data_IF_700739178196
#
_entry.id   IF_700739178196
#
_cell.length_a   1.000
_cell.length_b   1.000
_cell.length_c   1.000
_cell.angle_alpha   90.00
_cell.angle_beta   90.00
_cell.angle_gamma   90.00
#
_symmetry.space_group_name_H-M   'P 1'
#
loop_
_entity.id
_entity.type
_entity.pdbx_description
1 polymer ?
#
# COMPACT_ATOMS: atom_id res chain seq x y z
N UNK A 1 -6.54 28.84 -14.88
CA UNK A 1 -5.60 27.67 -15.88
C UNK A 1 -4.21 27.72 -15.42
N UNK A 2 -3.71 27.22 -14.88
CA UNK A 2 -2.25 26.95 -14.34
C UNK A 2 -1.09 26.41 -15.25
N UNK A 3 -1.80 25.46 -16.26
CA UNK A 3 -0.77 24.51 -17.09
C UNK A 3 -1.61 24.41 -18.55
N UNK A 4 -1.06 24.28 -19.93
CA UNK A 4 -2.21 23.75 -20.63
C UNK A 4 -0.47 22.66 -21.72
N UNK A 5 -1.02 21.51 -22.45
CA UNK A 5 -1.01 20.47 -22.75
C UNK A 5 -1.22 20.46 -24.36
N UNK A 6 -0.34 20.74 -24.90
CA UNK A 6 -1.08 20.60 -26.55
C UNK A 6 -2.14 21.24 -26.83
N UNK A 7 -2.56 22.31 -26.15
CA UNK A 7 -3.96 22.85 -26.05
C UNK A 7 -5.09 22.29 -25.08
N UNK A 8 -4.67 21.44 -24.46
CA UNK A 8 -5.86 21.00 -23.28
C UNK A 8 -5.06 21.94 -22.50
N UNK A 9 -6.39 22.36 -21.91
CA UNK A 9 -6.36 23.20 -20.54
C UNK A 9 -6.35 22.26 -19.26
N UNK A 10 -4.82 22.27 -18.37
CA UNK A 10 -5.07 22.04 -16.76
C UNK A 10 -5.48 23.06 -16.00
N UNK A 11 -6.89 22.85 -15.45
CA UNK A 11 -7.39 24.07 -14.04
C UNK A 11 -6.66 24.33 -12.90
N UNK A 12 -6.73 25.56 -12.37
CA UNK A 12 -6.67 25.65 -10.82
C UNK A 12 -7.52 24.86 -10.08
N UNK A 13 -8.84 24.62 -10.21
CA UNK A 13 -9.31 23.72 -9.06
C UNK A 13 -9.48 22.75 -9.43
N UNK A 14 -8.66 22.15 -10.90
CA UNK A 14 -8.35 20.46 -10.49
C UNK A 14 -6.80 19.93 -10.02
N UNK A 15 -6.25 21.00 -9.92
CA UNK A 15 -4.64 21.02 -9.31
C UNK A 15 -4.88 20.90 -7.63
N UNK A 16 -6.00 22.31 -7.29
CA UNK A 16 -6.42 22.63 -5.82
C UNK A 16 -7.10 20.92 -5.56
N UNK A 17 -7.83 20.34 -5.97
CA UNK A 17 -8.18 18.98 -5.81
C UNK A 17 -7.31 18.14 -5.35
N UNK A 18 -6.44 17.95 -6.20
CA UNK A 18 -5.24 16.90 -6.11
C UNK A 18 -4.53 17.17 -5.25
N UNK A 19 -4.12 18.68 -4.98
CA UNK A 19 -3.50 19.05 -3.49
C UNK A 19 -3.82 18.38 -2.22
N UNK A 20 -5.02 18.67 -2.44
CA UNK A 20 -6.22 18.24 -1.23
C UNK A 20 -5.68 16.93 -0.81
N UNK A 21 -6.08 16.06 -1.48
CA UNK A 21 -6.22 14.47 -1.21
C UNK A 21 -4.41 14.39 -0.79
N UNK A 22 -4.08 14.59 -1.20
CA UNK A 22 -2.07 14.44 -0.42
C UNK A 22 -2.19 15.41 0.65
N UNK A 23 -2.87 16.41 1.17
CA UNK A 23 -2.38 17.10 2.34
C UNK A 23 -2.86 15.65 3.31
N UNK A 24 -2.81 15.78 4.25
CA UNK A 24 -3.40 14.86 5.62
C UNK A 24 -4.58 15.96 6.30
N UNK A 25 -5.67 15.84 6.34
CA UNK A 25 -6.73 16.98 7.07
C UNK A 25 -6.57 16.54 8.44
N UNK A 26 -5.84 15.92 9.07
CA UNK A 26 -5.54 15.53 10.49
C UNK A 26 -3.97 15.82 10.96
N UNK A 27 -3.45 16.09 10.42
CA UNK A 27 -2.01 16.84 10.06
C UNK A 27 -1.89 18.54 10.85
N UNK A 28 -0.78 18.41 10.62
CA UNK A 28 -0.38 20.34 10.80
C UNK A 28 -0.36 20.84 9.34
N UNK A 29 -1.04 21.92 9.10
CA UNK A 29 -1.19 22.09 8.10
C UNK A 29 0.39 23.09 7.00
N UNK A 30 0.42 22.70 6.06
CA UNK A 30 1.68 23.26 5.25
C UNK A 30 2.03 24.38 5.31
N UNK A 31 3.37 24.71 5.54
CA UNK A 31 3.66 26.09 5.31
C UNK A 31 3.48 26.82 3.83
N UNK A 32 3.22 28.04 3.57
CA UNK A 32 3.09 28.63 2.38
C UNK A 32 4.27 27.96 1.34
N UNK A 33 5.52 27.54 1.54
CA UNK A 33 6.54 27.50 0.34
C UNK A 33 5.49 25.83 0.73
N UNK A 34 5.72 24.89 1.55
CA UNK A 34 5.42 23.63 1.61
C UNK A 34 4.32 23.37 0.13
N UNK A 35 3.32 24.05 0.85
CA UNK A 35 1.92 24.04 -0.16
C UNK A 35 2.44 24.30 -1.93
N UNK A 36 2.99 25.46 -2.05
CA UNK A 36 3.25 25.86 -2.83
C UNK A 36 4.36 24.62 -4.40
N UNK A 37 5.47 24.19 -3.36
CA UNK A 37 5.82 23.41 -3.92
C UNK A 37 5.42 21.52 -4.34
N UNK A 38 3.76 21.30 -3.00
CA UNK A 38 3.63 20.30 -3.75
C UNK A 38 2.72 20.73 -4.37
N UNK A 39 1.85 21.74 -4.78
CA UNK A 39 1.10 22.04 -5.97
C UNK A 39 2.04 22.64 -7.54
N UNK A 40 3.10 22.53 -7.57
CA UNK A 40 3.92 22.51 -8.55
C UNK A 40 4.43 20.92 -9.04
N UNK A 41 4.44 19.96 -7.95
CA UNK A 41 4.64 18.59 -8.34
C UNK A 41 3.49 18.37 -8.70
N UNK A 42 2.23 18.67 -8.20
CA UNK A 42 0.89 18.33 -8.44
C UNK A 42 0.38 18.44 -10.40
N UNK A 43 1.06 20.11 -10.09
CA UNK A 43 1.06 20.32 -11.72
C UNK A 43 1.91 19.50 -13.00
N UNK A 44 3.22 19.10 -12.39
CA UNK A 44 3.84 18.78 -13.00
C UNK A 44 3.36 17.19 -13.37
N UNK A 45 2.74 16.62 -12.25
CA UNK A 45 2.57 15.99 -12.62
C UNK A 45 0.83 15.57 -13.55
N UNK A 46 0.31 16.25 -13.38
CA UNK A 46 -1.28 16.59 -14.27
C UNK A 46 -0.50 16.68 -15.93
N UNK A 47 0.51 17.80 -16.24
CA UNK A 47 1.29 17.96 -17.53
C UNK A 47 1.19 16.27 -17.86
N UNK A 48 2.13 15.43 -17.12
CA UNK A 48 2.84 14.14 -17.25
C UNK A 48 1.57 13.26 -17.82
N UNK A 49 0.68 13.23 -17.07
CA UNK A 49 -0.93 12.29 -17.45
C UNK A 49 -1.48 12.81 -18.56
N UNK A 50 -1.69 14.51 -18.92
CA UNK A 50 -2.12 14.85 -20.10
C UNK A 50 -1.39 14.33 -21.26
N UNK A 51 -0.04 14.20 -21.17
CA UNK A 51 0.81 14.34 -22.40
C UNK A 51 0.63 12.72 -22.78
N UNK A 52 0.74 11.44 -21.34
CA UNK A 52 0.49 10.12 -21.97
C UNK A 52 -1.13 9.89 -22.26
N UNK A 53 -1.73 10.18 -21.63
CA UNK A 53 -3.31 10.37 -21.94
C UNK A 53 -3.24 10.38 -23.28
N UNK A 54 -3.21 12.06 -24.04
CA UNK A 54 -3.14 12.22 -25.59
C UNK A 54 -2.34 11.39 -26.72
N UNK A 55 -1.28 10.56 -26.11
CA UNK A 55 -0.54 9.25 -27.19
C UNK A 55 -2.01 8.14 -26.35
N UNK A 56 -2.39 7.85 -25.59
CA UNK A 56 -3.08 6.65 -25.59
C UNK A 56 -4.39 6.93 -26.46
N UNK A 57 -4.55 8.31 -26.47
CA UNK A 57 -5.98 8.68 -27.55
C UNK A 57 -4.94 8.25 -28.96
N UNK A 58 -4.06 8.81 -29.29
CA UNK A 58 -3.66 8.80 -30.65
C UNK A 58 -3.45 7.34 -31.09
N UNK A 59 -2.94 6.44 -30.21
CA UNK A 59 -2.73 4.90 -30.36
C UNK A 59 -3.96 4.16 -30.14
N UNK A 60 -5.52 4.84 -30.14
CA UNK A 60 -6.55 3.90 -29.28
C UNK A 60 -6.34 3.26 -28.68
N UNK A 61 -5.59 3.59 -27.17
CA UNK A 61 -5.48 3.13 -26.47
C UNK A 61 -6.74 3.27 -25.19
N UNK A 62 -7.36 4.22 -25.48
CA UNK A 62 -8.51 4.73 -24.56
C UNK A 62 -9.47 3.44 -23.49
N UNK A 63 -9.39 3.85 -22.36
CA UNK A 63 -10.29 2.64 -21.55
C UNK A 63 -11.38 2.60 -22.16
N UNK A 64 -12.22 1.59 -22.22
CA UNK A 64 -13.77 1.30 -22.56
C UNK A 64 -14.44 1.91 -21.52
N UNK A 65 -16.20 1.77 -21.67
CA UNK A 65 -16.85 1.84 -20.13
C UNK A 65 -16.91 0.80 -19.70
N UNK A 66 -16.59 -0.56 -20.17
CA UNK A 66 -16.90 -1.99 -19.80
C UNK A 66 -15.38 -1.94 -18.55
N UNK A 67 -14.14 -1.66 -18.97
CA UNK A 67 -13.12 -1.44 -18.20
C UNK A 67 -13.20 -0.60 -17.19
N UNK A 68 -14.10 0.36 -17.09
CA UNK A 68 -13.81 1.42 -15.90
C UNK A 68 -15.27 1.07 -14.97
N UNK A 69 -15.95 0.20 -15.76
CA UNK A 69 -16.97 -0.15 -14.76
C UNK A 69 -16.59 -1.41 -14.08
N UNK A 70 -16.18 -2.46 -14.48
CA UNK A 70 -15.24 -3.54 -13.95
C UNK A 70 -14.66 -3.02 -13.01
N UNK A 71 -13.40 -1.80 -13.26
CA UNK A 71 -12.46 -1.54 -12.25
C UNK A 71 -13.02 -0.66 -10.85
N UNK A 72 -14.47 0.01 -11.40
CA UNK A 72 -15.26 0.55 -10.20
C UNK A 72 -16.14 -0.39 -9.20
N UNK A 73 -16.31 -1.42 -9.95
CA UNK A 73 -16.97 -2.52 -8.88
C UNK A 73 -16.19 -2.86 -8.28
N UNK A 74 -14.62 -3.47 -8.62
CA UNK A 74 -13.78 -3.89 -7.91
C UNK A 74 -12.98 -3.23 -6.72
N UNK A 75 -13.35 -1.33 -6.69
CA UNK A 75 -12.67 -0.77 -5.77
C UNK A 75 -13.86 -0.49 -4.87
N UNK A 76 -15.31 -0.49 -5.20
CA UNK A 76 -16.55 -0.48 -4.35
C UNK A 76 -16.63 -1.80 -3.73
N UNK A 77 -16.10 -2.92 -3.86
CA UNK A 77 -16.57 -4.27 -3.19
C UNK A 77 -15.84 -4.30 -1.88
N UNK A 78 -15.23 -3.77 -1.26
CA UNK A 78 -15.12 -3.79 -0.05
C UNK A 78 -15.74 -2.89 0.67
N UNK A 79 -16.78 -2.39 0.54
CA UNK A 79 -17.32 -1.14 1.02
C UNK A 79 -18.85 -1.28 0.93
N UNK A 80 -19.42 -0.86 1.62
CA UNK A 80 -21.11 -0.61 1.40
C UNK A 80 -21.31 0.92 1.15
N UNK A 81 -22.24 0.63 0.77
CA UNK A 81 -22.77 1.91 -0.32
C UNK A 81 -22.60 3.48 0.67
N UNK A 82 -23.49 3.21 1.86
CA UNK A 82 -22.47 3.95 2.35
C UNK A 82 -21.67 4.54 3.00
N UNK A 83 -20.37 3.80 3.54
CA UNK A 83 -19.18 3.72 3.50
C UNK A 83 -18.16 4.36 2.11
N UNK A 84 -18.51 3.95 1.09
CA UNK A 84 -17.97 4.38 -0.18
C UNK A 84 -18.27 5.87 0.32
N UNK A 85 -19.95 6.34 -0.32
CA UNK A 85 -20.16 7.53 -0.58
C UNK A 85 -19.59 8.39 0.71
N UNK A 86 -19.35 8.51 1.77
CA UNK A 86 -18.24 8.94 3.17
C UNK A 86 -17.20 9.33 2.41
N UNK A 87 -16.48 8.17 1.76
CA UNK A 87 -15.08 8.18 1.43
C UNK A 87 -15.36 9.41 -0.06
N UNK A 88 -15.82 9.38 -0.50
CA UNK A 88 -15.73 10.05 -2.22
C UNK A 88 -16.03 11.18 -1.60
N UNK A 89 -17.22 11.56 -0.55
CA UNK A 89 -17.52 12.90 -0.27
C UNK A 89 -16.43 13.57 0.68
N UNK A 90 -15.57 12.74 1.46
CA UNK A 90 -14.27 13.03 2.58
C UNK A 90 -13.28 13.89 1.20
N UNK A 91 -12.93 13.05 0.38
CA UNK A 91 -12.13 13.36 -1.17
C UNK A 91 -12.71 14.69 -1.71
N UNK A 92 -13.59 14.79 -1.85
CA UNK A 92 -14.68 16.07 -2.42
C UNK A 92 -14.99 15.52 -4.12
N UNK A 93 -15.13 14.42 -4.01
CA UNK A 93 -15.09 13.75 -5.45
C UNK A 93 -16.79 12.89 -5.72
N UNK A 94 -17.11 13.18 -6.40
CA UNK A 94 -18.21 12.45 -7.00
C UNK A 94 -17.83 10.82 -7.93
N UNK A 95 -18.87 10.28 -8.06
CA UNK A 95 -18.62 8.82 -8.66
C UNK A 95 -18.04 9.39 -10.00
N UNK A 96 -18.89 10.18 -10.94
CA UNK A 96 -18.18 10.72 -12.62
C UNK A 96 -17.05 10.77 -12.45
N UNK A 97 -16.57 11.60 -10.87
CA UNK A 97 -15.05 12.11 -10.95
C UNK A 97 -14.65 11.10 -10.73
N UNK A 98 -14.65 9.85 -9.85
CA UNK A 98 -13.92 8.76 -9.64
C UNK A 98 -13.76 7.72 -11.43
N UNK A 99 -14.89 7.40 -12.08
CA UNK A 99 -14.67 7.19 -13.09
C UNK A 99 -14.19 7.67 -14.16
N UNK A 100 -14.34 9.17 -14.27
CA UNK A 100 -13.06 9.74 -15.03
C UNK A 100 -11.63 9.69 -14.73
N UNK A 101 -11.07 9.44 -13.62
CA UNK A 101 -10.01 8.94 -12.84
C UNK A 101 -9.63 7.63 -13.65
N UNK A 102 -10.47 6.83 -12.85
CA UNK A 102 -10.06 5.38 -13.67
C UNK A 102 -9.84 5.65 -15.14
N UNK A 103 -10.58 6.20 -15.69
CA UNK A 103 -10.72 6.05 -17.42
C UNK A 103 -9.25 6.42 -17.70
N UNK A 104 -8.68 8.02 -17.06
CA UNK A 104 -7.84 8.04 -17.22
C UNK A 104 -5.99 7.42 -16.93
N UNK A 105 -6.72 6.37 -15.73
CA UNK A 105 -5.35 5.94 -15.02
C UNK A 105 -5.15 4.74 -16.01
N UNK A 106 -6.59 3.58 -16.57
CA UNK A 106 -6.58 3.03 -16.98
C UNK A 106 -5.91 2.53 -18.38
N UNK A 107 -6.30 4.31 -19.33
CA UNK A 107 -5.79 4.07 -20.57
C UNK A 107 -4.35 4.37 -20.37
N UNK A 108 -3.65 5.92 -19.43
CA UNK A 108 -2.46 5.65 -19.37
C UNK A 108 -1.46 4.45 -19.04
N UNK A 109 -2.58 3.30 -18.56
CA UNK A 109 -1.57 2.02 -18.08
C UNK A 109 -1.78 0.95 -19.20
N UNK A 110 -2.52 1.00 -20.06
CA UNK A 110 -2.58 0.13 -21.59
C UNK A 110 -1.70 0.86 -22.31
N UNK A 111 -1.23 2.24 -22.52
CA UNK A 111 -0.49 2.61 -23.01
C UNK A 111 1.26 2.21 -22.62
N UNK A 112 1.49 2.16 -21.53
CA UNK A 112 2.41 2.16 -20.97
C UNK A 112 2.82 0.45 -20.74
N UNK A 113 2.01 0.24 -20.52
CA UNK A 113 1.54 -1.69 -21.03
C UNK A 113 2.56 -2.20 -22.35
N UNK A 114 2.05 -1.26 -23.66
CA UNK A 114 2.33 -1.60 -24.18
C UNK A 114 3.41 -1.05 -25.08
N UNK A 115 3.74 -0.26 -24.65
CA UNK A 115 4.88 1.07 -25.41
C UNK A 115 6.06 0.71 -24.50
N UNK A 116 6.35 0.13 -23.26
CA UNK A 116 7.36 -0.06 -22.00
C UNK A 116 6.90 -1.94 -21.51
N UNK A 117 6.28 -1.94 -21.09
CA UNK A 117 6.18 -3.30 -20.49
C UNK A 117 6.54 -4.30 -21.45
N UNK A 118 5.98 -4.16 -22.82
CA UNK A 118 5.78 -5.38 -23.13
C UNK A 118 7.05 -5.43 -24.16
N UNK A 119 7.79 -4.78 -24.03
CA UNK A 119 9.16 -4.40 -24.67
C UNK A 119 10.10 -5.18 -23.82
N UNK A 120 10.04 -5.52 -22.66
CA UNK A 120 11.10 -5.53 -21.52
C UNK A 120 10.68 -7.07 -21.56
N UNK A 121 12.20 -7.76 -22.18
CA UNK A 121 12.87 -9.27 -21.75
C UNK A 121 13.82 -9.22 -20.90
N UNK A 122 13.76 -10.08 -20.34
CA UNK A 122 14.94 -10.64 -19.10
C UNK A 122 15.44 -11.48 -19.64
N UNK A 123 16.08 -11.99 -20.00
CA UNK A 123 17.10 -13.07 -20.74
C UNK A 123 18.01 -13.96 -19.94
N UNK A 124 18.69 -14.88 -19.35
CA UNK A 124 18.90 -16.17 -18.94
C UNK A 124 20.35 -14.99 -18.37
N UNK A 125 21.15 -14.62 -19.46
CA UNK A 125 22.05 -14.20 -18.95
C UNK A 125 22.02 -13.10 -18.26
N UNK A 126 20.98 -12.01 -18.50
CA UNK A 126 20.64 -10.95 -18.01
C UNK A 126 21.09 -11.56 -16.30
N UNK A 127 20.02 -12.72 -15.99
CA UNK A 127 19.91 -13.23 -14.46
C UNK A 127 21.32 -13.83 -14.06
N UNK A 128 22.24 -14.63 -14.88
CA UNK A 128 23.24 -14.62 -14.68
C UNK A 128 24.20 -13.82 -14.56
N UNK A 129 24.10 -12.72 -14.67
CA UNK A 129 25.13 -11.88 -14.88
C UNK A 129 25.07 -11.08 -13.25
N UNK A 130 23.42 -10.72 -13.16
CA UNK A 130 22.84 -9.99 -11.61
C UNK A 130 23.56 -10.76 -10.91
N UNK A 131 23.22 -11.84 -10.73
CA UNK A 131 23.60 -13.09 -9.54
C UNK A 131 24.63 -12.83 -9.61
N UNK A 132 26.32 -13.12 -10.34
CA UNK A 132 27.15 -13.23 -10.08
C UNK A 132 27.96 -11.82 -9.75
N UNK A 133 27.34 -10.29 -10.06
CA UNK A 133 27.89 -9.43 -9.60
C UNK A 133 26.98 -9.34 -8.41
N UNK A 134 25.80 -9.79 -7.63
CA UNK A 134 25.00 -9.14 -6.57
C UNK A 134 25.33 -10.91 -5.34
N UNK A 135 26.47 -11.76 -5.69
CA UNK A 135 26.27 -12.88 -5.10
C UNK A 135 25.76 -13.18 -3.36
N UNK A 136 26.56 -11.54 -2.78
CA UNK A 136 26.42 -11.56 -1.60
C UNK A 136 25.00 -11.44 -1.10
N UNK A 137 23.99 -10.74 -1.85
CA UNK A 137 22.83 -10.99 -1.57
C UNK A 137 21.86 -11.89 -1.46
N UNK A 138 22.48 -12.96 -2.24
CA UNK A 138 22.18 -14.37 -2.09
C UNK A 138 22.32 -15.61 -0.83
N UNK A 139 23.10 -14.83 0.17
CA UNK A 139 23.91 -15.45 1.03
C UNK A 139 23.09 -15.35 2.26
N UNK A 140 22.77 -16.82 2.54
CA UNK A 140 21.91 -17.00 3.72
C UNK A 140 23.04 -17.01 4.75
N UNK A 141 22.95 -15.86 5.75
CA UNK A 141 24.36 -16.03 6.40
C UNK A 141 23.68 -16.84 8.10
N UNK A 142 22.34 -17.11 8.51
CA UNK A 142 22.22 -18.06 9.39
C UNK A 142 20.92 -18.75 8.85
N UNK A 143 20.47 -19.68 9.31
CA UNK A 143 19.34 -20.46 9.35
C UNK A 143 17.65 -19.61 9.63
N UNK A 144 16.84 -19.66 8.95
CA UNK A 144 15.69 -18.78 9.35
C UNK A 144 14.37 -19.26 9.23
N UNK A 145 13.44 -19.27 9.80
CA UNK A 145 12.19 -19.52 9.42
C UNK A 145 10.58 -18.59 9.69
N UNK A 146 10.05 -19.03 8.46
CA UNK A 146 8.76 -18.13 7.90
C UNK A 146 8.27 -18.53 8.56
N UNK A 147 7.82 -17.47 9.79
CA UNK A 147 6.89 -17.93 11.08
C UNK A 147 5.21 -17.28 11.05
N UNK A 148 3.86 -17.72 10.94
CA UNK A 148 2.80 -16.95 11.17
C UNK A 148 2.28 -17.66 12.67
N UNK A 149 1.91 -16.43 13.29
CA UNK A 149 1.14 -16.63 14.60
C UNK A 149 -0.03 -16.12 14.77
N UNK A 150 -0.99 -16.61 15.68
CA UNK A 150 -2.28 -15.89 16.40
C UNK A 150 -1.49 -15.52 17.78
N UNK A 151 -2.27 -14.81 18.41
CA UNK A 151 -1.70 -14.55 19.65
C UNK A 151 -2.93 -13.95 20.16
N UNK A 152 -3.17 -14.72 21.78
CA UNK A 152 -4.62 -14.35 22.36
C UNK A 152 -3.79 -13.60 23.48
N UNK A 153 -4.50 -12.43 24.45
CA UNK A 153 -4.12 -11.80 25.55
C UNK A 153 -5.16 -12.45 26.42
N UNK A 154 -4.21 -12.46 27.40
CA UNK A 154 -5.38 -13.06 28.67
C UNK A 154 -6.64 -11.46 29.37
N UNK A 155 -5.97 -10.56 28.93
CA UNK A 155 -6.15 -8.96 29.19
C UNK A 155 -7.61 -8.13 28.21
N UNK A 156 -8.21 -7.42 28.48
CA UNK A 156 -8.54 -6.36 27.49
C UNK A 156 -7.48 -5.28 26.93
N UNK A 157 -7.56 -5.86 25.27
CA UNK A 157 -6.32 -4.61 24.56
C UNK A 157 -7.10 -3.37 24.16
N UNK A 158 -6.12 -2.41 24.35
CA UNK A 158 -6.87 -1.36 23.92
C UNK A 158 -7.32 -1.10 22.65
N UNK A 159 -6.78 -1.36 21.28
CA UNK A 159 -6.98 -1.57 20.36
C UNK A 159 -6.83 -3.10 19.35
N UNK A 160 -8.19 -3.81 19.42
CA UNK A 160 -8.14 -5.08 18.74
C UNK A 160 -9.20 -4.79 17.43
N UNK A 161 -7.86 -5.23 16.44
CA UNK A 161 -7.73 -5.33 14.82
C UNK A 161 -8.38 -6.07 14.10
N UNK A 162 -8.56 -7.38 14.37
CA UNK A 162 -9.36 -8.63 13.87
C UNK A 162 -10.35 -8.36 13.46
N UNK A 163 -10.97 -8.89 12.42
CA UNK A 163 -12.32 -8.41 11.16
C UNK A 163 -13.64 -9.39 12.27
N UNK A 164 -13.22 -9.80 13.58
CA UNK A 164 -14.36 -10.33 14.48
C UNK A 164 -14.43 -9.14 15.96
N UNK A 165 -13.46 -8.02 15.51
CA UNK A 165 -13.65 -7.27 16.66
C UNK A 165 -13.63 -8.78 17.89
N UNK A 166 -13.15 -9.20 17.94
CA UNK A 166 -12.59 -10.30 19.03
C UNK A 166 -11.84 -10.14 19.87
N UNK A 167 -11.90 -10.21 21.18
CA UNK A 167 -10.94 -10.17 22.42
C UNK A 167 -11.07 -10.87 23.64
N UNK A 168 -9.97 -11.67 24.01
CA UNK A 168 -10.17 -12.43 25.37
C UNK A 168 -9.60 -11.28 26.83
N UNK A 169 -10.82 -10.74 27.46
CA UNK A 169 -10.74 -10.15 28.26
C UNK A 169 -9.99 -10.32 29.83
N UNK A 170 -9.64 -11.75 29.67
CA UNK A 170 -9.55 -12.69 30.85
C UNK A 170 -8.77 -13.86 30.38
N UNK A 171 -8.32 -14.92 31.38
CA UNK A 171 -7.38 -15.91 30.92
C UNK A 171 -8.50 -17.15 31.09
N UNK A 172 -9.69 -17.23 31.46
CA UNK A 172 -10.58 -18.58 31.16
C UNK A 172 -11.38 -18.00 29.58
N UNK A 173 -11.38 -16.66 29.20
CA UNK A 173 -11.59 -16.65 27.58
C UNK A 173 -10.61 -16.88 27.11
N UNK A 174 -9.63 -16.58 27.09
CA UNK A 174 -8.30 -16.46 26.56
C UNK A 174 -7.90 -18.52 26.67
N UNK A 175 -7.98 -18.90 27.42
CA UNK A 175 -7.90 -20.23 26.92
C UNK A 175 -9.22 -20.82 25.83
N UNK A 176 -9.94 -20.43 26.14
CA UNK A 176 -10.93 -21.30 25.47
C UNK A 176 -11.18 -20.71 24.22
N UNK A 177 -10.73 -19.29 23.68
CA UNK A 177 -10.62 -19.11 22.12
C UNK A 177 -9.65 -19.68 21.77
N UNK A 178 -8.25 -19.81 22.65
CA UNK A 178 -7.24 -21.18 22.12
C UNK A 178 -7.58 -22.41 21.81
N UNK A 179 -8.52 -23.15 22.83
CA UNK A 179 -8.95 -24.12 22.19
C UNK A 179 -9.83 -24.15 20.90
N UNK A 180 -10.72 -23.51 21.20
CA UNK A 180 -11.55 -23.32 19.72
C UNK A 180 -10.66 -23.03 18.46
N UNK A 181 -9.77 -22.55 18.58
CA UNK A 181 -8.89 -21.90 17.14
C UNK A 181 -8.23 -23.17 16.91
N UNK A 182 -7.36 -23.61 18.00
CA UNK A 182 -7.01 -25.43 17.90
C UNK A 182 -7.76 -26.12 17.18
N UNK A 183 -8.97 -26.33 18.09
CA UNK A 183 -9.83 -27.37 17.31
C UNK A 183 -10.22 -26.77 15.49
N UNK A 184 -10.52 -25.54 15.26
CA UNK A 184 -10.63 -25.34 13.91
C UNK A 184 -9.69 -25.89 13.28
N UNK A 185 -8.20 -25.51 13.55
CA UNK A 185 -7.17 -26.05 13.00
C UNK A 185 -6.69 -27.34 12.47
N UNK A 186 -7.20 -28.05 13.38
CA UNK A 186 -7.29 -29.27 13.53
C UNK A 186 -8.26 -29.98 12.50
N UNK A 187 -9.30 -29.39 12.61
CA UNK A 187 -10.48 -29.61 11.50
C UNK A 187 -9.99 -28.68 9.83
N UNK A 188 -8.73 -28.97 9.78
CA UNK A 188 -8.54 -27.83 8.33
C UNK A 188 -8.72 -26.55 8.02
N UNK A 189 -9.37 -25.67 8.74
CA UNK A 189 -9.38 -24.05 8.63
C UNK A 189 -8.13 -23.65 8.42
N UNK A 190 -7.99 -22.51 7.69
CA UNK A 190 -7.32 -21.80 6.97
C UNK A 190 -6.32 -21.03 8.27
N UNK A 191 -5.39 -20.60 8.19
CA UNK A 191 -4.45 -20.15 9.68
C UNK A 191 -4.62 -18.90 9.52
N UNK A 192 -4.41 -17.95 7.93
CA UNK A 192 -3.92 -16.70 7.77
C UNK A 192 -5.87 -16.40 7.95
N UNK A 193 -6.51 -17.02 7.34
CA UNK A 193 -7.94 -16.62 7.83
C UNK A 193 -8.54 -16.33 9.27
N UNK A 194 -8.11 -17.51 10.28
CA UNK A 194 -8.27 -17.53 11.85
C UNK A 194 -7.41 -16.31 12.58
N UNK A 195 -6.11 -16.46 11.51
CA UNK A 195 -5.36 -14.94 12.21
C UNK A 195 -6.16 -13.97 11.59
N UNK A 196 -6.49 -13.37 11.00
CA UNK A 196 -7.24 -12.32 10.35
C UNK A 196 -8.28 -12.07 10.85
N UNK A 197 -9.30 -13.13 11.51
CA UNK A 197 -10.65 -13.01 12.21
C UNK A 197 -10.40 -13.11 13.54
N UNK A 198 -9.59 -13.26 14.10
CA UNK A 198 -9.42 -13.69 15.51
C UNK A 198 -7.63 -13.48 16.26
N UNK A 199 -6.67 -13.01 15.94
CA UNK A 199 -5.63 -12.52 16.02
C UNK A 199 -5.63 -11.25 17.21
N UNK A 200 -5.13 -11.35 18.10
CA UNK A 200 -4.99 -9.81 18.78
C UNK A 200 -3.54 -9.10 18.64
N UNK A 201 -2.98 -9.47 17.66
CA UNK A 201 -1.83 -8.89 17.34
C UNK A 201 -2.05 -8.02 16.36
N UNK A 202 -1.90 -6.80 16.74
CA UNK A 202 -2.39 -5.19 15.81
C UNK A 202 -1.39 -5.41 14.39
N UNK A 203 -0.07 -6.15 14.80
CA UNK A 203 1.09 -5.85 13.54
C UNK A 203 0.70 -6.70 12.30
N UNK A 204 0.25 -7.81 13.05
CA UNK A 204 0.26 -9.25 12.31
C UNK A 204 -1.37 -9.73 11.90
N UNK A 205 -2.08 -9.38 12.66
CA UNK A 205 -3.50 -9.86 12.29
C UNK A 205 -3.75 -9.63 10.51
N UNK A 206 -4.10 -8.36 10.42
CA UNK A 206 -4.26 -7.58 9.37
C UNK A 206 -3.60 -8.82 8.09
N UNK A 207 -2.16 -9.48 8.08
CA UNK A 207 -1.87 -10.04 7.27
C UNK A 207 -1.62 -11.44 7.88
N UNK A 208 -2.73 -11.95 8.42
CA UNK A 208 -2.57 -13.61 8.50
C UNK A 208 -1.68 -13.96 9.19
N UNK A 209 -1.37 -13.63 10.34
CA UNK A 209 -0.57 -13.57 11.34
C UNK A 209 1.18 -13.18 10.73
N UNK A 210 1.31 -13.19 9.42
CA UNK A 210 2.75 -13.45 8.86
C UNK A 210 4.05 -12.63 9.82
N UNK A 211 4.79 -13.08 10.15
CA UNK A 211 5.87 -12.88 10.96
C UNK A 211 7.16 -12.59 10.03
N UNK A 212 7.08 -12.87 8.28
CA UNK A 212 8.35 -13.33 7.71
C UNK A 212 9.13 -14.41 8.54
N UNK A 213 10.47 -13.69 7.63
CA UNK A 213 11.13 -14.92 7.97
C UNK A 213 12.44 -14.28 9.40
N UNK A 214 12.33 -15.55 10.35
CA UNK A 214 12.91 -14.71 11.32
C UNK A 214 14.38 -15.32 11.47
N UNK A 215 15.44 -14.44 11.75
CA UNK A 215 16.82 -15.77 11.96
C UNK A 215 16.94 -16.32 12.87
N UNK A 216 17.88 -17.49 13.21
CA UNK A 216 18.16 -18.51 14.58
C UNK A 216 18.36 -17.32 15.31
N UNK A 217 19.38 -16.29 15.33
CA UNK A 217 19.83 -15.56 16.29
C UNK A 217 18.97 -14.86 16.94
N UNK A 218 17.96 -14.45 16.23
CA UNK A 218 16.64 -13.49 17.01
C UNK A 218 15.58 -14.49 17.83
N UNK A 219 15.71 -16.09 17.49
CA UNK A 219 14.59 -17.12 17.70
C UNK A 219 15.83 -17.65 18.92
N UNK A 220 16.47 -16.91 19.14
CA UNK A 220 17.70 -17.79 20.33
C UNK A 220 17.37 -16.04 21.41
N UNK A 221 17.22 -15.69 20.67
CA UNK A 221 16.85 -14.47 22.10
C UNK A 221 15.27 -14.44 22.54
N UNK A 222 14.73 -15.09 22.00
CA UNK A 222 13.07 -15.27 21.86
C UNK A 222 12.83 -16.45 23.49
N UNK A 223 11.65 -16.13 23.73
CA UNK A 223 11.18 -17.02 24.80
C UNK A 223 11.48 -18.43 24.56
N UNK A 224 11.86 -19.09 25.40
CA UNK A 224 13.24 -20.82 25.24
C UNK A 224 11.56 -21.30 24.99
N UNK A 225 10.42 -21.51 25.08
CA UNK A 225 9.40 -22.28 24.97
C UNK A 225 9.02 -22.11 23.54
N UNK A 226 8.94 -20.93 22.83
CA UNK A 226 8.82 -20.05 21.68
C UNK A 226 9.64 -20.52 20.63
N UNK A 227 11.24 -20.93 21.66
CA UNK A 227 11.85 -21.31 20.58
C UNK A 227 12.21 -22.68 19.92
N UNK A 228 11.83 -23.70 21.32
CA UNK A 228 11.28 -24.75 20.71
C UNK A 228 10.32 -25.62 20.67
N UNK A 229 9.33 -24.89 20.49
CA UNK A 229 7.96 -24.89 20.04
C UNK A 229 8.49 -24.65 18.21
N UNK A 230 8.79 -23.75 17.65
CA UNK A 230 9.38 -23.35 16.38
C UNK A 230 10.52 -24.21 15.87
N UNK A 231 11.43 -24.89 16.23
CA UNK A 231 12.31 -25.93 15.79
C UNK A 231 11.51 -27.21 16.27
N UNK A 232 10.93 -27.54 16.82
CA UNK A 232 10.19 -29.04 16.77
C UNK A 232 9.06 -29.12 15.44
N UNK A 233 8.56 -27.75 14.75
CA UNK A 233 7.83 -27.88 13.85
C UNK A 233 8.52 -28.30 12.62
N UNK A 234 7.59 -29.11 11.55
CA UNK A 234 8.00 -29.29 10.40
C UNK A 234 7.00 -28.38 8.91
N UNK A 235 7.90 -27.67 7.91
CA UNK A 235 7.08 -26.59 7.27
C UNK A 235 5.69 -27.29 7.19
N UNK A 236 4.73 -26.25 7.08
CA UNK A 236 2.86 -26.15 6.63
C UNK A 236 2.65 -26.52 8.06
N UNK A 237 3.24 -26.70 9.54
CA UNK A 237 2.86 -27.58 10.72
C UNK A 237 2.36 -26.15 11.78
N UNK A 238 1.27 -26.50 12.29
CA UNK A 238 1.27 -25.92 13.16
C UNK A 238 1.16 -26.35 14.77
N UNK A 239 1.64 -25.56 15.25
CA UNK A 239 1.76 -25.70 16.95
C UNK A 239 0.38 -25.92 17.62
N UNK A 240 0.42 -26.66 18.87
CA UNK A 240 -0.41 -26.72 20.08
C UNK A 240 -0.40 -25.24 20.09
N UNK A 241 -1.53 -24.82 20.89
CA UNK A 241 -1.31 -23.69 21.68
C UNK A 241 -0.34 -23.52 23.07
N UNK A 242 0.51 -22.87 22.77
CA UNK A 242 1.90 -22.18 23.18
C UNK A 242 1.16 -21.34 24.30
N UNK A 243 0.98 -21.45 25.85
CA UNK A 243 1.22 -20.75 26.98
C UNK A 243 2.30 -19.99 27.26
N UNK A 244 2.22 -18.75 26.91
CA UNK A 244 3.23 -17.86 27.67
C UNK A 244 2.91 -16.87 28.75
N UNK A 245 3.69 -16.06 29.50
CA UNK A 245 3.64 -15.34 30.98
C UNK A 245 2.40 -14.09 30.42
N UNK A 246 2.46 -13.66 29.28
CA UNK A 246 1.13 -12.67 28.89
C UNK A 246 0.38 -12.74 27.39
N UNK A 247 0.59 -14.09 27.02
CA UNK A 247 -0.18 -14.50 25.91
C UNK A 247 -0.22 -16.39 25.87
N UNK A 248 -1.61 -16.35 25.07
CA UNK A 248 -1.17 -17.92 24.29
C UNK A 248 -0.78 -17.87 22.82
N UNK A 249 -0.17 -18.67 22.50
CA UNK A 249 -0.01 -17.97 20.64
C UNK A 249 0.40 -19.86 19.99
N UNK A 250 -0.34 -19.63 18.87
CA UNK A 250 -0.23 -20.75 18.28
C UNK A 250 0.34 -20.58 16.87
N UNK A 251 1.57 -21.15 16.78
CA UNK A 251 2.37 -21.04 15.73
C UNK A 251 2.08 -21.81 14.44
N UNK A 252 2.62 -21.18 13.27
CA UNK A 252 2.78 -22.09 12.04
C UNK A 252 3.89 -22.08 11.05
N UNK A 253 5.01 -23.03 10.85
CA UNK A 253 6.06 -22.77 10.49
C UNK A 253 5.44 -22.85 9.00
N UNK A 254 5.86 -21.88 8.57
CA UNK A 254 5.36 -21.60 6.94
C UNK A 254 6.45 -22.38 6.35
N UNK A 255 7.98 -21.83 6.42
CA UNK A 255 9.21 -22.39 5.52
C UNK A 255 10.54 -22.49 6.94
N UNK A 256 11.05 -23.05 6.13
CA UNK A 256 12.62 -22.98 6.96
C UNK A 256 13.59 -23.52 5.88
N UNK A 257 14.52 -22.19 6.06
CA UNK A 257 15.59 -21.79 5.31
C UNK A 257 17.03 -22.14 5.84
N UNK A 258 17.61 -23.56 5.34
CA UNK A 258 19.42 -23.18 5.89
C UNK A 258 20.28 -22.13 5.67
N UNK A 259 21.24 -21.91 6.75
CA UNK A 259 22.26 -20.82 6.00
C UNK A 259 22.62 -21.74 4.35
N UNK A 260 23.67 -20.18 4.19
CA UNK A 260 23.96 -20.41 3.02
C UNK A 260 23.81 -20.19 1.68
N UNK A 261 25.09 -20.31 0.41
CA UNK A 261 24.72 -19.46 -0.95
C UNK A 261 24.10 -19.84 -1.27
N UNK A 262 22.62 -19.66 -1.96
CA UNK A 262 21.98 -19.71 -2.73
C UNK A 262 22.00 -19.50 -4.28
N UNK A 263 22.18 -20.72 -5.05
CA UNK A 263 23.20 -20.72 -6.51
C UNK A 263 21.85 -20.35 -7.22
N UNK A 264 22.20 -19.49 -8.16
CA UNK A 264 21.56 -19.25 -9.39
C UNK A 264 20.60 -20.32 -9.96
N UNK A 265 20.26 -21.44 -9.96
CA UNK A 265 19.29 -22.35 -10.54
C UNK A 265 18.84 -22.28 -9.44
N UNK A 266 18.73 -21.69 -8.31
CA UNK A 266 17.42 -21.74 -7.23
C UNK A 266 16.11 -20.99 -8.29
N UNK A 267 14.77 -21.53 -8.27
CA UNK A 267 13.72 -20.68 -8.63
C UNK A 267 13.48 -19.76 -8.41
N UNK A 268 13.39 -19.25 -7.10
CA UNK A 268 13.12 -18.48 -6.08
C UNK A 268 14.15 -17.37 -6.14
N UNK A 269 15.40 -17.49 -6.28
CA UNK A 269 16.52 -16.38 -6.77
C UNK A 269 15.89 -16.32 -8.15
N UNK A 270 15.75 -17.20 -9.35
CA UNK A 270 15.44 -16.52 -10.41
C UNK A 270 14.78 -15.73 -10.44
N UNK A 271 13.20 -15.97 -9.70
CA UNK A 271 12.51 -15.17 -9.51
C UNK A 271 12.28 -13.41 -9.27
N UNK A 272 13.41 -13.59 -8.14
CA UNK A 272 13.43 -12.11 -7.66
C UNK A 272 13.84 -11.79 -8.28
N UNK A 273 15.52 -11.98 -8.95
CA UNK A 273 16.24 -11.54 -9.82
C UNK A 273 15.76 -10.93 -11.28
N UNK A 274 14.78 -11.68 -11.79
CA UNK A 274 13.91 -11.21 -12.46
C UNK A 274 12.94 -10.19 -12.77
N UNK A 275 12.22 -10.35 -11.72
CA UNK A 275 11.10 -9.70 -11.20
C UNK A 275 11.92 -7.90 -10.70
N UNK A 276 12.68 -7.94 -10.42
CA UNK A 276 13.82 -6.61 -10.12
C UNK A 276 14.86 -5.96 -11.04
N UNK A 277 15.10 -7.07 -12.11
CA UNK A 277 15.59 -6.92 -13.58
C UNK A 277 14.48 -6.04 -14.14
N UNK A 278 13.36 -6.87 -14.18
CA UNK A 278 12.39 -6.34 -14.69
C UNK A 278 11.64 -5.08 -14.60
N UNK A 279 11.58 -4.54 -13.09
CA UNK A 279 11.03 -3.44 -12.69
C UNK A 279 12.41 -2.08 -12.67
N UNK A 280 13.42 -2.70 -12.82
CA UNK A 280 14.19 -1.61 -13.02
C UNK A 280 14.13 -0.92 -14.41
N UNK A 281 14.13 -1.94 -15.53
CA UNK A 281 13.85 -1.80 -16.89
C UNK A 281 12.77 -0.66 -17.46
N UNK A 282 11.90 -1.86 -16.04
CA UNK A 282 10.16 -0.92 -16.57
C UNK A 282 10.53 0.54 -16.37
N UNK A 283 10.90 0.93 -14.66
CA UNK A 283 11.27 2.12 -14.77
C UNK A 283 11.81 3.46 -15.40
N UNK A 284 13.24 2.72 -16.32
CA UNK A 284 13.90 3.44 -16.58
C UNK A 284 13.36 3.89 -18.27
N UNK A 285 12.39 2.64 -18.94
CA UNK A 285 11.97 2.82 -20.12
C UNK A 285 11.07 3.53 -19.54
N UNK A 286 10.17 3.77 -18.78
CA UNK A 286 9.02 4.60 -18.24
C UNK A 286 9.56 6.57 -18.36
N UNK A 287 10.98 6.49 -17.53
CA UNK A 287 11.22 7.72 -17.82
C UNK A 287 11.48 8.14 -19.24
N UNK A 288 12.24 7.38 -19.80
CA UNK A 288 12.54 7.60 -20.82
C UNK A 288 11.82 7.83 -21.95
N UNK A 289 10.84 6.74 -22.05
CA UNK A 289 8.95 7.04 -22.96
C UNK A 289 9.02 9.11 -22.58
N UNK A 290 8.40 9.18 -21.37
CA UNK A 290 8.26 10.18 -20.86
C UNK A 290 8.88 11.75 -21.06
N UNK A 291 10.10 10.98 -21.14
CA UNK A 291 10.90 12.09 -22.17
C UNK A 291 10.79 12.50 -23.37
N UNK A 292 10.72 11.60 -24.14
CA UNK A 292 10.50 11.90 -25.13
C UNK A 292 8.94 12.29 -25.26
N UNK A 293 7.85 11.84 -24.93
CA UNK A 293 6.56 12.26 -25.25
C UNK A 293 6.59 13.57 -24.99
N UNK A 294 7.74 14.08 -23.54
CA UNK A 294 7.56 15.69 -23.45
C UNK A 294 8.49 16.53 -23.91
N UNK A 295 9.15 15.64 -24.55
CA UNK A 295 10.19 16.94 -26.05
C UNK A 295 9.42 16.99 -26.96
N UNK A 296 8.08 16.43 -27.50
CA UNK A 296 7.48 16.11 -28.69
C UNK A 296 6.30 16.89 -28.13
N UNK A 297 5.82 17.69 -27.00
CA UNK A 297 4.76 18.11 -26.38
C UNK A 297 5.07 19.53 -26.45
N UNK A 298 3.90 20.32 -26.29
CA UNK A 298 3.84 21.98 -26.36
C UNK A 298 2.84 22.58 -25.03
N UNK A 299 4.23 22.09 -24.08
CA UNK A 299 4.01 22.19 -22.77
C UNK A 299 4.03 24.13 -22.36
N UNK A 300 3.08 24.85 -21.51
CA UNK A 300 2.97 26.25 -20.68
C UNK A 300 2.53 25.90 -19.44
N UNK A 301 3.98 25.84 -18.71
CA UNK A 301 2.95 26.03 -17.18
C UNK A 301 3.05 27.38 -16.69
N UNK A 302 2.07 27.59 -16.98
CA UNK A 302 1.93 29.08 -15.91
C UNK A 302 1.87 29.25 -14.66
N UNK A 303 1.51 28.35 -13.67
CA UNK A 303 2.26 28.20 -12.30
C UNK A 303 3.59 28.74 -12.10
N UNK A 304 4.26 27.76 -12.38
CA UNK A 304 5.95 27.55 -12.34
C UNK A 304 6.73 29.14 -13.04
N UNK A 305 5.77 29.54 -14.21
CA UNK A 305 6.08 30.97 -14.29
C UNK A 305 5.99 32.02 -13.54
N UNK A 306 4.84 32.02 -13.12
CA UNK A 306 4.06 33.05 -11.76
C UNK A 306 5.26 32.94 -10.63
N UNK A 307 5.13 31.33 -10.33
CA UNK A 307 6.46 31.38 -9.06
C UNK A 307 7.41 32.32 -9.31
N UNK A 308 7.92 32.10 -10.16
CA UNK A 308 9.44 32.65 -10.63
C UNK A 308 9.46 34.08 -10.34
N UNK A 309 8.39 34.47 -11.39
CA UNK A 309 7.90 36.12 -11.32
C UNK A 309 8.19 36.63 -10.21
N UNK A 310 7.11 36.02 -9.14
CA UNK A 310 6.78 36.23 -7.71
C UNK A 310 8.00 36.19 -6.69
N UNK A 311 9.29 35.52 -7.53
CA UNK A 311 10.50 35.28 -6.48
C UNK A 311 10.15 34.23 -5.10
N UNK A 312 9.46 33.09 -5.17
CA UNK A 312 8.51 31.78 -4.61
C UNK A 312 7.52 32.10 -3.82
N UNK A 313 6.87 33.27 -3.95
CA UNK A 313 5.54 33.99 -3.27
C UNK A 313 4.54 33.39 -4.72
N UNK A 314 3.37 32.61 -3.85
CA UNK A 314 2.05 33.27 -4.99
C UNK A 314 1.50 34.22 -4.82
N UNK A 315 1.36 35.33 -6.29
CA UNK A 315 0.40 36.15 -6.33
C UNK A 315 -0.67 36.35 -5.58
N UNK A 316 -1.40 37.10 -4.99
CA UNK A 316 -2.58 37.86 -3.64
C UNK A 316 -4.13 36.77 -4.33
N UNK A 317 -4.01 37.07 -5.42
CA UNK A 317 -5.08 36.74 -6.67
C UNK A 317 -5.15 35.22 -6.67
N UNK A 318 -4.04 34.10 -6.07
CA UNK A 318 -4.06 32.40 -5.98
C UNK A 318 -4.58 32.07 -4.01
N UNK A 319 -4.41 33.12 -3.63
CA UNK A 319 -4.73 32.76 -2.08
C UNK A 319 -5.86 32.05 -1.97
N UNK A 320 -6.40 30.99 -1.65
CA UNK A 320 -7.73 30.02 -1.98
C UNK A 320 -9.07 31.15 -1.26
N UNK A 321 -9.99 31.16 -1.90
CA UNK A 321 -10.99 31.89 -1.65
C UNK A 321 -12.50 31.26 -0.98
N UNK A 322 -11.57 29.96 -0.68
CA UNK A 322 -12.62 29.03 0.28
C UNK A 322 -12.41 29.09 1.96
N UNK A 323 -13.98 28.98 2.11
CA UNK A 323 -14.45 29.46 3.11
C UNK A 323 -14.03 28.07 4.36
N UNK A 324 -13.05 28.48 5.40
CA UNK A 324 -12.58 27.93 6.18
C UNK A 324 -13.79 26.78 6.70
N UNK A 325 -13.16 25.49 6.13
CA UNK A 325 -14.16 24.28 6.78
C UNK A 325 -14.42 24.19 8.49
N UNK A 326 -15.87 24.65 8.67
CA UNK A 326 -16.00 24.37 10.41
C UNK A 326 -15.90 23.36 10.86
N UNK A 327 -14.83 23.57 11.72
CA UNK A 327 -14.35 22.01 12.46
C UNK A 327 -15.71 22.00 13.43
N UNK A 328 -16.28 20.60 13.73
CA UNK A 328 -17.54 20.24 14.16
C UNK A 328 -17.17 20.71 15.91
N UNK A 329 -18.33 21.62 15.99
CA UNK A 329 -18.36 22.15 17.27
C UNK A 329 -18.42 21.02 18.45
N UNK A 330 -17.65 20.95 19.07
CA UNK A 330 -17.91 20.14 20.58
C UNK A 330 -19.24 19.73 20.97
N UNK A 331 -19.78 18.82 21.56
CA UNK A 331 -21.33 18.67 21.70
C UNK A 331 -21.23 19.51 23.28
N UNK A 332 -21.72 20.33 23.32
CA UNK A 332 -22.09 20.83 25.09
C UNK A 332 -22.35 20.10 26.28
N UNK A 333 -21.82 19.30 27.00
CA UNK A 333 -21.80 18.83 27.80
C UNK A 333 -22.66 19.67 29.34
N UNK A 334 -23.26 19.41 29.15
CA UNK A 334 -24.27 20.22 30.21
C UNK A 334 -23.91 19.40 31.69
N UNK A 335 -23.44 19.70 32.77
CA UNK A 335 -23.99 18.92 34.01
C UNK A 335 -25.03 18.98 34.55
N UNK A 336 -25.35 18.00 34.84
CA UNK A 336 -26.99 17.90 35.46
C UNK A 336 -26.75 17.82 36.69
N UNK A 337 -26.61 18.83 37.57
CA UNK A 337 -27.18 18.52 38.66
C UNK A 337 -28.22 18.38 39.52
N UNK A 338 -28.50 17.89 40.47
CA UNK A 338 -29.61 17.15 41.18
C UNK A 338 -28.93 16.98 42.52
N UNK A 339 -29.55 17.60 43.45
CA UNK A 339 -29.58 17.41 44.67
C UNK A 339 -30.06 16.36 45.16
#
# INVERSE_FOLDING_TARGET
MWAVVNGTEIKRDEIEKYYRSQVNPEGQEPSQEEALSLKLNVTDQLINNEILLERAKKLNLEASDGEVEDKFTELKSPFTEDEFQRQLKARGMSVDDLKRDLRRQLSIQKLLNREVAAKITITDQDVADFYNTNRNQFNVAEPQYRISQIVITPRKELQVRNRKNDDATNPAEAERKAKMLTDKLNSGADFAQLAMDYSEDVNTAGNGGDLGYIPESALNQSDPLLKKTVLGLKPGQVSPAVQLKDSIRILKLVAREAAGQRGVNDPQVQQTIRDTLRNRKEQLLRSAYLAVARDEAKVTNYLAQQVVEAAGKLPDAAKSTLPPVKAPTPANTTPNNTQ
#
